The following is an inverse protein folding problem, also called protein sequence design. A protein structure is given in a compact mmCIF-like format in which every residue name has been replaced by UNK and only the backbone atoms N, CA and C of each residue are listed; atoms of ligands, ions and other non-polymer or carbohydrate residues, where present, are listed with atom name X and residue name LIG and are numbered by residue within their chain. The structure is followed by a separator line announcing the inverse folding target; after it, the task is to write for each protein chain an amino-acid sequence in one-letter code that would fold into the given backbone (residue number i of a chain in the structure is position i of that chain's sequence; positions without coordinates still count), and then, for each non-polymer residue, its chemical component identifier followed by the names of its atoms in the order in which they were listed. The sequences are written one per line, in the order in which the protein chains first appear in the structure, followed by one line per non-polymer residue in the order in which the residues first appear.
data_IF_199684649209
#
_entry.id   IF_199684649209
#
_cell.length_a   1.000
_cell.length_b   1.000
_cell.length_c   1.000
_cell.angle_alpha   90.00
_cell.angle_beta   90.00
_cell.angle_gamma   90.00
#
_symmetry.space_group_name_H-M   'P 1'
#
loop_
_entity.id
_entity.type
_entity.pdbx_description
1 polymer ?
#
# COMPACT_ATOMS: atom_id res chain seq x y z
N UNK A 1 -19.12 1.85 8.88
CA UNK A 1 -18.97 1.20 7.23
C UNK A 1 -17.84 0.65 7.29
N UNK A 2 -17.69 -0.64 6.93
CA UNK A 2 -16.74 -0.81 6.08
C UNK A 2 -16.17 -0.36 4.83
N UNK A 3 -15.20 0.44 4.17
CA UNK A 3 -15.30 1.07 3.08
C UNK A 3 -14.52 -0.47 2.42
N UNK A 4 -15.07 -0.77 1.40
CA UNK A 4 -14.44 -1.85 0.63
C UNK A 4 -13.11 -0.54 -0.13
N UNK A 5 -12.22 -1.63 -0.24
CA UNK A 5 -10.79 -1.36 -0.89
C UNK A 5 -11.14 -0.78 -2.47
N UNK A 6 -12.13 -1.24 -3.21
CA UNK A 6 -12.78 -0.54 -4.50
C UNK A 6 -13.30 1.45 -4.14
N UNK A 7 -14.13 1.21 -3.15
CA UNK A 7 -14.43 2.27 -2.82
C UNK A 7 -13.78 3.77 -2.25
N UNK A 8 -12.39 2.82 -1.77
CA UNK A 8 -11.31 3.51 -1.16
C UNK A 8 -10.92 3.79 -2.57
N UNK A 9 -10.33 3.19 -3.77
CA UNK A 9 -9.62 4.01 -4.64
C UNK A 9 -10.33 4.81 -5.22
N UNK A 10 -11.89 4.78 -5.59
CA UNK A 10 -12.31 5.71 -6.29
C UNK A 10 -12.55 6.61 -5.65
N UNK A 11 -12.54 6.81 -4.29
CA UNK A 11 -12.51 8.58 -3.96
C UNK A 11 -11.22 8.92 -3.17
N UNK A 12 -9.56 7.90 -3.71
CA UNK A 12 -8.35 7.97 -3.94
C UNK A 12 -7.91 9.68 -4.35
N UNK A 13 -7.27 10.55 -4.09
CA UNK A 13 -6.21 11.53 -4.67
C UNK A 13 -5.49 10.73 -6.00
N UNK A 14 -5.22 11.15 -6.90
CA UNK A 14 -4.89 10.75 -7.98
C UNK A 14 -3.61 10.59 -7.84
N UNK A 15 -3.24 11.31 -6.88
CA UNK A 15 -1.50 11.35 -6.57
C UNK A 15 -0.86 10.07 -5.85
N UNK A 16 -1.73 9.73 -5.22
CA UNK A 16 -1.89 8.31 -4.24
C UNK A 16 -2.84 7.53 -4.77
N UNK A 17 -3.48 7.50 -5.62
CA UNK A 17 -4.44 6.24 -5.80
C UNK A 17 -3.17 5.57 -7.57
N UNK A 18 -2.96 4.13 -7.02
CA UNK A 18 -1.64 3.53 -7.83
C UNK A 18 -2.40 3.37 -8.99
N UNK A 19 -4.17 2.85 -9.12
CA UNK A 19 -4.69 2.12 -10.25
C UNK A 19 -4.51 3.50 -11.11
N UNK A 20 -4.75 4.56 -11.07
CA UNK A 20 -4.34 5.88 -11.79
C UNK A 20 -3.45 6.34 -12.65
N UNK A 21 -2.79 6.21 -11.65
CA UNK A 21 -0.93 6.20 -11.34
C UNK A 21 -0.70 4.96 -12.97
N UNK A 22 -0.77 4.14 -12.33
CA UNK A 22 -0.54 2.94 -13.84
C UNK A 22 -1.64 2.89 -14.74
N UNK A 23 -2.89 3.19 -15.06
CA UNK A 23 -3.40 4.05 -16.12
C UNK A 23 -3.02 4.50 -17.21
N UNK A 24 -2.35 5.79 -16.20
CA UNK A 24 -1.99 6.99 -17.16
C UNK A 24 -0.17 6.30 -17.89
N UNK A 25 -0.11 5.37 -17.20
CA UNK A 25 1.53 4.98 -17.36
C UNK A 25 0.89 3.76 -18.48
N UNK A 26 0.05 2.99 -18.53
CA UNK A 26 -0.15 2.26 -20.19
C UNK A 26 -0.57 3.05 -20.84
N UNK A 27 -1.85 4.35 -21.14
CA UNK A 27 -2.05 5.27 -21.71
C UNK A 27 -0.78 5.97 -22.85
N UNK A 28 0.60 6.11 -21.60
CA UNK A 28 1.50 6.77 -22.16
C UNK A 28 2.19 5.68 -23.19
N UNK A 29 2.93 4.37 -22.78
CA UNK A 29 3.32 3.60 -23.33
C UNK A 29 2.57 3.14 -24.51
N UNK A 30 1.23 3.27 -24.33
CA UNK A 30 0.19 2.95 -26.10
C UNK A 30 0.56 3.95 -26.72
N UNK A 31 -0.02 5.15 -26.94
CA UNK A 31 0.59 6.45 -27.17
C UNK A 31 2.17 6.26 -28.15
N UNK A 32 3.10 5.62 -27.08
CA UNK A 32 4.40 5.55 -28.24
C UNK A 32 4.56 4.84 -29.01
N UNK A 33 3.52 3.91 -29.28
CA UNK A 33 3.66 2.38 -29.21
C UNK A 33 4.59 1.57 -29.13
N UNK A 34 5.03 1.45 -27.33
CA UNK A 34 5.59 0.84 -26.98
C UNK A 34 5.14 -0.11 -25.95
N UNK A 35 3.37 -0.25 -26.34
CA UNK A 35 2.74 -1.38 -25.12
C UNK A 35 2.42 -2.67 -26.10
N UNK A 36 4.40 -3.37 -25.66
CA UNK A 36 3.71 -5.06 -26.49
C UNK A 36 2.61 -5.76 -25.33
N UNK A 37 3.33 -7.09 -26.16
CA UNK A 37 2.37 -8.36 -25.01
C UNK A 37 3.79 -8.26 -23.86
N UNK A 38 5.00 -7.96 -23.99
CA UNK A 38 6.41 -8.78 -23.45
C UNK A 38 6.07 -7.16 -21.89
N UNK A 39 5.97 -6.09 -22.37
CA UNK A 39 5.62 -5.13 -21.81
C UNK A 39 4.41 -5.27 -21.18
N UNK A 40 3.36 -5.45 -20.88
CA UNK A 40 1.70 -5.60 -20.29
C UNK A 40 2.56 -7.03 -19.34
N UNK A 41 2.95 -8.39 -19.96
CA UNK A 41 3.51 -9.12 -18.75
C UNK A 41 4.35 -8.49 -17.77
N UNK A 42 5.49 -8.10 -17.88
CA UNK A 42 6.00 -7.52 -17.08
C UNK A 42 5.17 -6.72 -15.96
N UNK A 43 4.35 -5.55 -16.74
CA UNK A 43 3.22 -4.90 -15.81
C UNK A 43 2.70 -5.76 -14.86
N UNK A 44 2.37 -6.82 -15.37
CA UNK A 44 1.40 -7.55 -14.83
C UNK A 44 2.08 -8.21 -13.27
N UNK A 45 3.66 -8.87 -14.04
CA UNK A 45 4.11 -9.14 -12.68
C UNK A 45 4.70 -8.11 -11.31
N UNK A 46 4.59 -6.89 -11.92
CA UNK A 46 5.23 -5.57 -11.15
C UNK A 46 3.65 -5.37 -10.16
N UNK A 47 2.62 -5.61 -11.09
CA UNK A 47 1.47 -5.50 -9.97
C UNK A 47 1.01 -6.39 -8.99
N UNK A 48 1.39 -7.78 -9.27
CA UNK A 48 1.33 -9.01 -8.37
C UNK A 48 2.24 -9.17 -7.51
N UNK A 49 3.67 -8.17 -7.62
CA UNK A 49 4.87 -8.12 -6.83
C UNK A 49 4.72 -7.28 -5.66
N UNK A 50 3.96 -5.82 -6.16
CA UNK A 50 3.57 -5.11 -5.13
C UNK A 50 2.30 -4.89 -4.81
N UNK A 51 0.97 -5.73 -4.97
CA UNK A 51 0.37 -6.34 -4.24
C UNK A 51 0.57 -7.59 -3.09
N UNK A 52 1.98 -8.28 -3.22
CA UNK A 52 2.10 -9.12 -2.20
C UNK A 52 2.88 -8.17 -1.10
N UNK A 53 3.91 -7.39 -1.65
CA UNK A 53 4.49 -6.53 -0.84
C UNK A 53 3.81 -5.54 0.23
N UNK A 54 2.96 -5.03 -0.22
CA UNK A 54 1.55 -3.97 0.41
C UNK A 54 0.83 -4.93 1.45
N UNK A 55 0.68 -6.20 1.08
CA UNK A 55 0.21 -7.44 2.01
C UNK A 55 0.71 -7.94 2.62
N UNK A 56 2.29 -8.07 2.78
CA UNK A 56 3.31 -8.22 3.74
C UNK A 56 3.16 -7.08 4.96
N UNK A 57 3.09 -5.90 3.78
CA UNK A 57 3.36 -4.52 4.86
C UNK A 57 2.05 -4.47 5.66
N UNK A 58 0.84 -4.74 5.53
CA UNK A 58 -0.32 -4.51 5.88
C UNK A 58 0.06 -5.44 7.49
N UNK A 59 0.12 -6.69 6.83
CA UNK A 59 0.10 -8.25 8.52
C UNK A 59 2.02 -7.32 9.08
N UNK A 60 2.84 -7.04 8.66
CA UNK A 60 3.97 -6.37 9.69
C UNK A 60 3.31 -5.23 10.32
N UNK A 61 2.41 -4.06 9.98
CA UNK A 61 1.89 -3.00 10.89
C UNK A 61 0.71 -3.66 12.18
N UNK A 62 -0.35 -4.24 11.06
CA UNK A 62 -1.08 -5.08 12.79
C UNK A 62 -0.41 -5.99 13.56
N UNK A 63 0.20 -6.63 13.16
CA UNK A 63 1.49 -7.23 14.31
C UNK A 63 2.15 -6.87 15.29
N UNK A 64 2.29 -5.63 14.72
CA UNK A 64 3.06 -4.48 15.85
C UNK A 64 2.28 -3.81 16.23
N UNK A 65 1.41 -3.56 15.49
CA UNK A 65 0.26 -2.84 16.50
C UNK A 65 -0.65 -3.68 17.80
N UNK A 66 -0.33 -4.74 17.77
CA UNK A 66 -0.68 -6.16 18.25
C UNK A 66 -0.27 -5.95 19.48
N UNK A 67 1.32 -6.32 19.14
CA UNK A 67 2.35 -6.69 19.95
C UNK A 67 2.44 -5.11 20.87
N UNK A 68 2.38 -3.59 20.67
CA UNK A 68 2.20 -2.47 21.85
C UNK A 68 0.91 -2.52 22.53
N UNK A 69 -0.12 -3.11 21.76
CA UNK A 69 -1.26 -3.36 22.72
C UNK A 69 -1.17 -4.21 23.61
N UNK A 70 -0.53 -5.34 23.12
CA UNK A 70 -0.29 -6.04 24.61
C UNK A 70 0.83 -5.85 24.84
N UNK A 71 1.45 -5.25 24.96
CA UNK A 71 2.85 -4.95 25.51
C UNK A 71 2.57 -4.11 27.28
N UNK A 72 3.04 -5.14 28.26
CA UNK A 72 2.82 -4.07 29.68
C UNK A 72 3.28 -2.70 29.63
N UNK A 73 1.99 -1.87 30.19
CA UNK A 73 2.88 -0.27 30.10
C UNK A 73 3.91 -0.56 31.31
N UNK A 74 5.00 -0.34 31.17
CA UNK A 74 6.19 0.22 31.97
C UNK A 74 5.57 1.63 32.68
N UNK A 75 4.96 1.52 34.07
CA UNK A 75 5.16 2.48 34.57
C UNK A 75 6.62 3.63 34.02
N UNK A 76 6.18 4.93 33.71
CA UNK A 76 7.17 5.33 34.03
C UNK A 76 7.81 6.17 35.30
N UNK A 77 8.95 5.32 35.34
CA UNK A 77 9.41 5.75 36.79
C UNK A 77 9.98 7.00 36.75
N UNK A 78 8.74 7.91 36.42
CA UNK A 78 9.48 9.59 36.89
C UNK A 78 9.84 9.69 38.00
N UNK A 79 10.85 10.25 38.37
CA UNK A 79 11.19 9.80 39.27
C UNK A 79 10.49 11.56 40.28
N UNK A 80 9.84 11.06 41.26
CA UNK A 80 8.92 12.18 41.95
C UNK A 80 10.05 12.53 42.89
N UNK A 81 11.00 13.38 42.65
CA UNK A 81 11.71 14.40 43.53
C UNK A 81 12.80 15.33 42.74
N UNK A 82 12.40 16.43 42.71
CA UNK A 82 13.36 17.51 42.96
C UNK A 82 12.73 18.22 44.40
#
# INVERSE_FOLDING_TARGET
MKITPLEFLINAPEEVNPALSMCRKLQRLELAGELDSATMKEMAKAIELAISQGTDDVRAVERTKERLLNSRSLASAVPMGF
#
